data_IF_070483643919
#
_entry.id   IF_070483643919
#
_cell.length_a   1.000
_cell.length_b   1.000
_cell.length_c   1.000
_cell.angle_alpha   90.00
_cell.angle_beta   90.00
_cell.angle_gamma   90.00
#
_symmetry.space_group_name_H-M   'P 1'
#
loop_
_entity.id
_entity.type
_entity.pdbx_description
1 polymer ?
#
# COMPACT_ATOMS: atom_id res chain seq x y z
N UNK A 1 -8.87 -48.55 68.59
CA UNK A 1 -8.10 -48.83 67.43
C UNK A 1 -8.44 -47.98 66.07
N UNK A 2 -8.17 -47.19 65.74
CA UNK A 2 -8.33 -46.77 64.98
C UNK A 2 -7.75 -47.28 63.27
N UNK A 3 -8.61 -47.20 62.08
CA UNK A 3 -8.09 -46.05 60.92
C UNK A 3 -10.05 -45.92 60.58
N UNK A 4 -9.91 -44.69 60.12
CA UNK A 4 -9.28 -43.43 59.56
C UNK A 4 -8.77 -44.11 58.17
N UNK A 5 -9.80 -43.46 57.06
CA UNK A 5 -9.67 -43.54 55.87
C UNK A 5 -10.66 -42.91 55.23
N UNK A 6 -10.60 -41.77 54.88
CA UNK A 6 -11.45 -40.69 54.48
C UNK A 6 -10.59 -40.38 52.42
N UNK A 7 -11.70 -40.23 51.88
CA UNK A 7 -11.23 -39.13 50.66
C UNK A 7 -11.63 -40.60 49.27
N UNK A 8 -11.59 -39.79 48.34
CA UNK A 8 -12.48 -39.05 47.87
C UNK A 8 -13.58 -39.09 46.33
N UNK A 9 -13.97 -38.34 46.02
CA UNK A 9 -14.98 -38.77 44.81
C UNK A 9 -14.41 -37.86 43.70
N UNK A 10 -14.26 -38.88 42.84
CA UNK A 10 -13.30 -38.61 41.53
C UNK A 10 -14.02 -37.34 40.66
N UNK A 11 -13.79 -36.36 40.99
CA UNK A 11 -14.31 -35.19 40.03
C UNK A 11 -13.79 -34.88 38.61
N UNK A 12 -14.66 -35.49 37.65
CA UNK A 12 -14.21 -35.43 36.35
C UNK A 12 -14.12 -33.78 36.04
N UNK A 13 -12.88 -33.06 35.99
CA UNK A 13 -12.64 -31.30 35.53
C UNK A 13 -12.23 -31.64 34.11
N UNK A 14 -13.13 -31.74 33.21
CA UNK A 14 -12.88 -31.69 31.76
C UNK A 14 -12.07 -30.20 31.82
N UNK A 15 -11.16 -29.79 31.78
CA UNK A 15 -10.36 -28.14 31.30
C UNK A 15 -10.05 -28.27 30.19
N UNK A 16 -11.43 -27.86 29.20
CA UNK A 16 -11.74 -27.73 27.85
C UNK A 16 -10.60 -25.91 27.84
N UNK A 17 -9.17 -26.37 27.58
CA UNK A 17 -8.28 -25.35 27.12
C UNK A 17 -9.00 -24.87 25.94
N UNK A 18 -9.85 -23.19 25.43
CA UNK A 18 -10.20 -22.93 24.59
C UNK A 18 -8.24 -22.87 23.63
N UNK A 19 -8.35 -22.94 22.69
CA UNK A 19 -6.92 -22.41 21.64
C UNK A 19 -7.66 -20.99 21.14
N UNK A 20 -7.46 -20.06 22.23
CA UNK A 20 -7.66 -18.92 21.43
C UNK A 20 -5.77 -18.54 21.58
N UNK A 21 -5.35 -19.02 20.03
CA UNK A 21 -3.92 -19.05 19.78
C UNK A 21 -4.22 -18.98 17.76
N UNK A 22 -5.34 -18.25 17.67
CA UNK A 22 -4.86 -17.96 15.87
C UNK A 22 -5.58 -16.03 16.06
N UNK A 23 -5.22 -15.16 16.83
CA UNK A 23 -5.61 -14.00 17.28
C UNK A 23 -4.05 -13.27 16.67
N UNK A 24 -3.08 -13.53 16.47
CA UNK A 24 -1.52 -13.02 16.47
C UNK A 24 -0.79 -13.44 15.62
N UNK A 25 -1.81 -13.44 13.95
CA UNK A 25 -1.30 -13.35 12.89
C UNK A 25 -0.08 -12.54 12.32
N UNK A 26 1.12 -12.93 12.56
CA UNK A 26 2.06 -11.97 12.68
C UNK A 26 2.61 -11.23 13.66
N UNK A 27 3.63 -11.72 14.71
CA UNK A 27 3.77 -11.47 15.10
C UNK A 27 4.70 -9.40 15.24
N UNK A 28 3.57 -8.81 14.78
CA UNK A 28 3.92 -7.19 14.00
C UNK A 28 4.63 -6.69 15.37
N UNK A 29 6.12 -5.89 14.72
CA UNK A 29 6.50 -4.87 15.71
C UNK A 29 5.62 -3.81 15.82
N UNK A 30 5.24 -3.14 16.40
CA UNK A 30 3.94 -2.30 17.16
C UNK A 30 4.38 -1.43 15.93
N UNK A 31 3.70 -0.87 15.50
CA UNK A 31 3.44 0.42 14.50
C UNK A 31 4.04 1.80 14.78
N UNK A 32 5.05 2.22 14.07
CA UNK A 32 5.73 3.53 14.83
C UNK A 32 5.62 4.89 13.95
N UNK A 33 4.71 4.61 12.84
CA UNK A 33 4.22 5.62 12.00
C UNK A 33 2.84 5.48 11.80
N UNK A 34 2.26 7.01 11.75
CA UNK A 34 1.11 7.39 11.84
C UNK A 34 0.72 7.36 10.14
N UNK A 35 -1.09 6.60 9.82
CA UNK A 35 -1.26 7.34 8.50
C UNK A 35 -2.12 8.33 8.58
N UNK A 36 -1.54 8.93 7.84
CA UNK A 36 -2.08 10.38 6.88
C UNK A 36 -2.29 10.67 5.93
N UNK A 37 -3.43 11.81 5.43
CA UNK A 37 -4.07 11.82 4.03
C UNK A 37 -2.59 12.85 3.67
N UNK A 38 -2.72 12.88 2.45
CA UNK A 38 -2.23 13.55 2.08
C UNK A 38 -2.87 14.17 0.87
N UNK A 39 -2.32 15.52 -0.05
CA UNK A 39 -2.97 15.69 -1.45
C UNK A 39 -1.39 16.17 -2.03
N UNK A 40 -1.35 15.48 -3.45
CA UNK A 40 -0.42 15.58 -3.81
C UNK A 40 -0.66 15.74 -5.24
N UNK A 41 0.76 16.31 -6.15
CA UNK A 41 0.32 16.78 -7.67
C UNK A 41 1.99 16.44 -7.98
N UNK A 42 1.41 15.29 -9.19
CA UNK A 42 2.96 14.99 -10.00
C UNK A 42 2.73 15.69 -11.69
N UNK A 43 3.86 15.73 -12.18
CA UNK A 43 3.62 16.44 -13.19
C UNK A 43 3.93 15.72 -14.60
N UNK A 44 3.51 15.40 -15.57
CA UNK A 44 3.55 14.65 -17.00
C UNK A 44 5.27 14.35 -17.14
N UNK A 45 5.35 13.19 -17.68
CA UNK A 45 6.73 12.71 -17.98
C UNK A 45 7.37 14.00 -18.90
N UNK A 46 5.92 13.09 -19.76
CA UNK A 46 6.40 14.05 -21.43
C UNK A 46 6.16 15.68 -21.18
N UNK A 47 6.40 16.35 -22.21
CA UNK A 47 5.94 17.53 -22.35
C UNK A 47 5.93 18.64 -20.94
N UNK A 48 6.57 18.12 -19.81
CA UNK A 48 6.47 19.16 -19.17
C UNK A 48 8.82 19.36 -18.48
N UNK A 49 8.91 20.55 -17.85
CA UNK A 49 10.43 19.97 -17.55
C UNK A 49 11.12 19.22 -16.47
N UNK A 50 11.98 18.92 -16.66
CA UNK A 50 12.49 17.73 -15.85
C UNK A 50 12.89 18.26 -14.79
N UNK A 51 12.69 19.66 -13.87
CA UNK A 51 12.62 19.84 -12.39
C UNK A 51 11.50 19.48 -12.03
N UNK A 52 10.40 19.06 -12.87
CA UNK A 52 9.33 18.85 -12.44
C UNK A 52 8.84 17.38 -11.63
N UNK A 53 8.08 17.07 -10.28
CA UNK A 53 8.09 16.24 -10.15
C UNK A 53 7.14 15.28 -10.80
N UNK A 54 7.63 14.29 -11.39
CA UNK A 54 6.64 13.08 -12.00
C UNK A 54 6.18 12.19 -11.72
N UNK A 55 6.73 11.17 -10.51
CA UNK A 55 6.80 10.24 -9.76
C UNK A 55 6.65 10.39 -8.05
N UNK A 56 6.29 9.14 -7.71
CA UNK A 56 5.96 9.43 -6.25
C UNK A 56 6.64 7.76 -6.25
N UNK A 57 6.92 7.84 -4.87
CA UNK A 57 7.59 7.11 -3.44
C UNK A 57 6.86 6.58 -2.59
N UNK A 58 6.47 5.49 -2.28
CA UNK A 58 5.34 5.27 -1.28
C UNK A 58 6.11 5.23 0.07
N UNK A 59 7.37 4.56 0.04
CA UNK A 59 8.14 4.77 1.70
C UNK A 59 8.43 6.12 2.05
N UNK A 60 8.71 6.69 1.33
CA UNK A 60 9.04 8.23 1.64
C UNK A 60 7.80 9.20 1.28
N UNK A 61 6.65 8.61 0.77
CA UNK A 61 5.28 9.51 0.69
C UNK A 61 5.97 10.72 0.13
N UNK A 62 6.79 10.65 -0.91
CA UNK A 62 7.17 11.76 -1.45
C UNK A 62 7.07 11.81 -3.50
N UNK A 63 6.92 12.86 -3.80
CA UNK A 63 7.28 13.12 -5.23
C UNK A 63 8.32 12.96 -5.12
N UNK A 64 8.71 12.63 -6.53
CA UNK A 64 10.31 12.18 -6.88
C UNK A 64 10.42 12.72 -8.50
N UNK A 65 11.65 13.89 -8.33
CA UNK A 65 12.44 14.04 -9.64
C UNK A 65 13.63 12.88 -10.55
N UNK A 66 12.66 12.44 -11.60
CA UNK A 66 13.10 11.66 -12.15
C UNK A 66 14.20 11.79 -12.90
N UNK A 67 15.12 13.01 -12.67
CA UNK A 67 16.74 13.38 -13.23
C UNK A 67 17.32 13.31 -12.11
N UNK A 68 16.69 13.51 -10.54
CA UNK A 68 17.85 13.23 -9.47
C UNK A 68 17.46 12.07 -8.94
N UNK A 69 16.43 11.16 -8.37
CA UNK A 69 16.32 9.31 -8.19
C UNK A 69 15.66 8.98 -9.25
N UNK A 70 16.07 7.56 -9.48
CA UNK A 70 15.41 6.59 -9.76
C UNK A 70 14.98 5.48 -8.83
N UNK A 71 14.60 5.62 -7.94
CA UNK A 71 13.92 4.94 -7.16
C UNK A 71 12.47 5.53 -6.22
N UNK A 72 11.71 4.95 -7.44
CA UNK A 72 10.27 5.70 -7.04
C UNK A 72 9.24 4.08 -7.36
N UNK A 73 7.53 4.49 -6.61
CA UNK A 73 6.89 3.18 -7.11
C UNK A 73 6.19 4.09 -8.33
N UNK A 74 5.83 4.39 -8.77
CA UNK A 74 5.15 4.83 -9.95
C UNK A 74 5.30 6.26 -10.61
N UNK A 75 5.34 6.73 -11.87
CA UNK A 75 4.92 7.95 -12.26
C UNK A 75 3.73 8.25 -13.51
N UNK A 76 3.70 9.64 -13.25
CA UNK A 76 2.23 10.11 -14.32
C UNK A 76 2.59 10.71 -15.14
N UNK A 77 1.82 10.32 -16.65
CA UNK A 77 1.88 10.62 -17.59
C UNK A 77 0.94 11.22 -18.69
N UNK A 78 0.86 11.88 -19.80
CA UNK A 78 0.14 11.53 -20.53
C UNK A 78 0.14 10.71 -21.78
N UNK A 79 0.01 10.31 -22.24
CA UNK A 79 0.49 9.13 -23.37
C UNK A 79 0.05 10.07 -24.95
N UNK A 80 0.57 8.71 -26.08
CA UNK A 80 0.46 9.54 -27.27
C UNK A 80 -0.68 10.15 -27.70
N UNK A 81 -1.93 8.99 -27.12
CA UNK A 81 -3.29 9.11 -27.45
C UNK A 81 -4.10 10.32 -26.92
N UNK A 82 -3.03 11.10 -25.68
CA UNK A 82 -3.92 12.27 -24.29
C UNK A 82 -4.23 11.82 -23.36
N UNK A 83 -4.22 10.74 -23.32
CA UNK A 83 -4.82 9.78 -21.74
C UNK A 83 -4.04 10.23 -20.90
N UNK A 84 -4.63 10.59 -19.38
CA UNK A 84 -3.63 10.27 -18.13
C UNK A 84 -3.62 9.22 -18.10
N UNK A 85 -2.22 8.71 -17.62
CA UNK A 85 -1.71 7.43 -17.22
C UNK A 85 -0.95 7.68 -15.95
N UNK A 86 -1.42 6.27 -14.68
CA UNK A 86 -0.43 6.19 -13.99
C UNK A 86 0.55 4.69 -14.27
N UNK A 87 2.20 5.17 -14.30
CA UNK A 87 2.39 4.26 -14.75
C UNK A 87 3.27 3.31 -13.54
N UNK A 88 2.69 2.52 -12.96
CA UNK A 88 3.72 1.42 -12.58
C UNK A 88 5.40 1.27 -12.91
N UNK A 89 6.31 1.08 -11.80
CA UNK A 89 7.44 1.06 -12.14
C UNK A 89 7.79 -0.07 -13.23
N UNK A 90 7.25 -1.13 -12.92
CA UNK A 90 7.61 -1.69 -14.18
C UNK A 90 7.05 -1.87 -15.50
N UNK A 91 5.77 -0.89 -15.30
CA UNK A 91 5.42 -0.54 -16.69
C UNK A 91 6.79 0.61 -17.87
N UNK A 92 7.30 1.27 -16.81
CA UNK A 92 8.37 1.77 -17.28
C UNK A 92 9.68 1.06 -17.73
N UNK A 93 10.11 0.50 -16.63
CA UNK A 93 11.48 -0.46 -16.82
C UNK A 93 11.12 -1.53 -18.03
N UNK A 94 12.26 -1.91 -18.91
CA UNK A 94 12.34 -3.16 -19.40
C UNK A 94 12.44 -4.03 -18.80
N UNK A 95 11.76 -4.91 -18.38
CA UNK A 95 11.35 -6.03 -17.14
C UNK A 95 12.19 -7.06 -18.21
N UNK A 96 13.58 -7.26 -18.00
CA UNK A 96 14.17 -9.06 -18.35
C UNK A 96 14.10 -9.72 -17.46
N UNK A 97 13.11 -9.71 -17.22
CA UNK A 97 12.83 -11.50 -15.86
C UNK A 97 12.22 -10.83 -14.57
N UNK A 98 13.04 -9.58 -14.21
CA UNK A 98 11.90 -9.01 -12.64
C UNK A 98 10.43 -9.06 -12.61
N UNK A 99 10.02 -10.46 -12.25
CA UNK A 99 8.78 -9.64 -11.99
C UNK A 99 8.08 -9.44 -10.52
N UNK A 100 8.84 -9.90 -9.65
CA UNK A 100 8.27 -10.30 -8.16
C UNK A 100 9.04 -8.86 -7.74
N UNK A 101 8.05 -8.71 -6.39
CA UNK A 101 7.87 -6.91 -5.62
C UNK A 101 7.85 -6.21 -6.36
N UNK A 102 7.52 -6.13 -7.92
CA UNK A 102 7.11 -4.80 -8.56
C UNK A 102 6.33 -3.77 -8.01
N UNK A 103 6.36 -2.48 -7.95
CA UNK A 103 4.95 -1.84 -7.70
C UNK A 103 3.57 -2.23 -8.24
N UNK A 104 2.61 -1.38 -7.95
CA UNK A 104 1.46 -1.51 -8.70
C UNK A 104 0.03 -0.75 -8.04
N UNK A 105 -1.03 -0.82 -8.87
CA UNK A 105 -2.27 -0.43 -8.57
C UNK A 105 -3.19 -1.51 -8.84
N UNK A 106 -4.23 -0.91 -8.22
CA UNK A 106 -5.96 -2.25 -8.20
C UNK A 106 -6.97 -1.35 -8.19
N UNK A 107 -7.48 -1.04 -9.30
CA UNK A 107 -8.28 -0.24 -9.25
C UNK A 107 -9.94 -0.81 -8.24
N UNK A 108 -10.60 -0.37 -8.36
CA UNK A 108 -11.90 -0.32 -7.21
C UNK A 108 -12.85 0.79 -7.50
N UNK A 109 -14.29 0.36 -7.03
CA UNK A 109 -15.51 1.14 -7.33
C UNK A 109 -15.77 1.39 -5.55
N UNK A 110 -15.40 1.27 -4.75
CA UNK A 110 -15.03 1.32 -3.31
C UNK A 110 -14.36 3.05 -2.67
N UNK A 111 -15.31 3.68 -2.57
CA UNK A 111 -14.70 5.12 -2.15
C UNK A 111 -13.80 5.08 -1.26
N UNK A 112 -12.89 6.13 -1.44
CA UNK A 112 -11.43 6.17 -0.83
C UNK A 112 -11.23 5.93 0.78
N UNK A 113 -12.91 6.77 1.71
CA UNK A 113 -12.91 7.03 2.41
C UNK A 113 -13.56 5.67 3.08
N UNK A 114 -13.98 4.79 2.55
CA UNK A 114 -14.74 3.28 2.76
C UNK A 114 -13.54 2.25 3.02
N UNK A 115 -12.19 2.28 2.22
CA UNK A 115 -10.94 1.41 2.75
C UNK A 115 -10.31 1.64 3.84
N UNK A 116 -10.50 0.53 4.74
CA UNK A 116 -10.07 0.18 5.54
C UNK A 116 -8.60 -0.54 5.70
N UNK A 117 -8.42 -1.23 4.75
CA UNK A 117 -7.70 -2.33 4.49
C UNK A 117 -6.88 -2.76 3.25
N UNK A 118 -5.49 -2.49 2.68
CA UNK A 118 -5.59 -2.76 1.15
C UNK A 118 -5.62 -4.58 1.11
N UNK A 119 -5.65 -4.64 -0.41
CA UNK A 119 -5.72 -5.58 -0.50
C UNK A 119 -4.61 -6.59 -0.88
N UNK A 120 -4.99 -8.08 -1.17
CA UNK A 120 -3.51 -8.37 -1.44
C UNK A 120 -2.77 -9.05 -2.27
N UNK A 121 -3.54 -9.20 -2.84
CA UNK A 121 -3.57 -9.35 -4.97
C UNK A 121 -4.21 -8.72 -5.88
N UNK A 122 -3.83 -8.94 -7.11
CA UNK A 122 -4.82 -8.68 -8.59
C UNK A 122 -4.35 -7.26 -8.78
N UNK A 123 -2.86 -6.81 -8.33
CA UNK A 123 -1.90 -5.40 -8.98
C UNK A 123 -1.59 -4.99 -9.89
N UNK A 124 -1.50 -4.31 -10.93
CA UNK A 124 -1.50 -4.22 -12.06
C UNK A 124 0.05 -3.47 -12.19
N UNK A 125 1.13 -4.04 -12.74
CA UNK A 125 2.36 -3.72 -11.83
C UNK A 125 3.66 -3.68 -13.45
N UNK A 126 2.82 -4.11 -14.81
CA UNK A 126 3.60 -3.89 -15.22
C UNK A 126 3.01 -3.36 -16.72
N UNK A 127 1.37 -2.74 -16.35
CA UNK A 127 1.06 -2.12 -17.42
C UNK A 127 0.45 -0.43 -17.53
N UNK A 128 0.13 0.06 -17.79
CA UNK A 128 -0.57 1.21 -17.47
C UNK A 128 -2.24 1.45 -17.21
N UNK A 129 -2.10 2.29 -16.35
CA UNK A 129 -3.33 1.88 -15.77
C UNK A 129 -3.72 4.08 -16.46
N UNK A 130 -5.09 3.71 -17.13
CA UNK A 130 -5.41 5.18 -17.18
C UNK A 130 -6.41 5.57 -15.93
N UNK A 131 -6.31 6.79 -15.85
CA UNK A 131 -6.66 7.01 -14.79
C UNK A 131 -7.90 8.38 -15.02
N UNK A 132 -9.00 8.66 -14.28
CA UNK A 132 -9.61 9.51 -14.58
C UNK A 132 -10.25 10.33 -13.06
N UNK A 133 -10.90 11.37 -13.01
CA UNK A 133 -11.41 12.28 -11.81
C UNK A 133 -12.48 11.68 -11.13
N UNK A 134 -12.25 11.27 -9.84
CA UNK A 134 -12.57 10.59 -8.88
C UNK A 134 -12.64 9.60 -8.55
N UNK A 135 -11.36 8.78 -9.73
CA UNK A 135 -11.04 7.31 -9.63
C UNK A 135 -10.46 6.89 -8.39
N UNK A 136 -10.72 5.87 -7.83
CA UNK A 136 -10.12 5.06 -6.48
C UNK A 136 -9.42 4.04 -6.22
N UNK A 137 -7.84 4.00 -6.04
CA UNK A 137 -6.94 2.60 -6.52
C UNK A 137 -6.73 2.09 -5.40
N UNK A 138 -6.28 0.87 -4.86
CA UNK A 138 -5.63 0.37 -4.22
C UNK A 138 -3.75 0.69 -4.47
N UNK A 139 -3.10 0.83 -3.07
CA UNK A 139 -1.43 0.76 -4.11
C UNK A 139 -0.50 0.14 -3.29
N UNK A 140 0.28 -0.59 -3.92
CA UNK A 140 1.58 -1.30 -3.23
C UNK A 140 2.84 -0.90 -3.72
N UNK A 141 3.59 -0.48 -2.71
CA UNK A 141 5.37 -0.34 -3.19
C UNK A 141 5.58 -1.78 -3.96
N UNK A 142 7.12 -1.23 -4.02
CA UNK A 142 7.96 -2.09 -4.21
C UNK A 142 8.31 -2.65 -3.42
N UNK A 143 9.76 -3.72 -3.56
CA UNK A 143 10.12 -4.63 -2.32
C UNK A 143 11.42 -4.18 -2.02
N UNK A 144 11.76 -2.88 -2.52
CA UNK A 144 12.99 -2.55 -2.39
C UNK A 144 13.44 -2.19 -1.00
N UNK A 145 13.71 -3.60 -0.49
CA UNK A 145 14.86 -3.27 0.61
C UNK A 145 14.19 -2.60 2.22
N UNK A 146 13.00 -1.74 2.42
CA UNK A 146 12.63 -0.94 3.42
C UNK A 146 12.05 -2.12 4.66
N UNK A 147 10.95 -2.78 4.06
CA UNK A 147 10.85 -3.62 5.09
C UNK A 147 11.22 -4.81 5.42
N UNK A 148 11.72 -5.41 5.98
CA UNK A 148 12.70 -6.34 6.59
C UNK A 148 11.70 -7.56 6.20
N UNK A 149 10.68 -8.00 6.28
CA UNK A 149 9.86 -8.99 5.97
C UNK A 149 9.61 -9.48 4.84
N UNK A 150 9.94 -8.73 3.86
CA UNK A 150 10.10 -9.03 2.26
C UNK A 150 8.44 -8.33 1.63
N UNK A 151 7.96 -7.77 2.12
CA UNK A 151 6.59 -7.31 1.50
C UNK A 151 5.92 -6.15 1.44
N UNK A 152 5.20 -6.03 0.56
CA UNK A 152 5.13 -4.15 0.34
C UNK A 152 4.55 -4.07 1.51
N UNK A 153 4.50 -2.14 1.39
CA UNK A 153 3.89 -1.12 1.87
C UNK A 153 2.34 -0.99 1.15
N UNK A 154 1.75 -0.67 1.60
CA UNK A 154 0.20 -0.67 0.90
C UNK A 154 -0.06 1.21 1.35
N UNK A 155 -1.25 1.65 0.34
CA UNK A 155 -1.80 2.49 -0.05
C UNK A 155 -2.64 2.66 -0.45
N UNK A 156 -4.09 4.00 -0.45
CA UNK A 156 -5.14 3.78 -1.24
C UNK A 156 -4.73 5.31 -1.89
N UNK A 157 -4.98 5.84 -2.86
CA UNK A 157 -5.23 6.85 -3.67
C UNK A 157 -6.82 7.03 -4.76
N UNK A 158 -6.87 8.15 -4.32
CA UNK A 158 -7.70 9.08 -5.08
C UNK A 158 -7.70 10.26 -5.95
N UNK A 159 -7.40 10.15 -7.03
CA UNK A 159 -7.38 11.01 -8.26
C UNK A 159 -8.22 11.94 -8.11
N UNK A 160 -8.17 13.67 -7.94
CA UNK A 160 -8.63 14.74 -7.67
C UNK A 160 -9.18 15.12 -8.79
N UNK A 161 -8.39 15.65 -9.55
CA UNK A 161 -8.47 16.20 -11.37
C UNK A 161 -7.26 16.15 -11.59
N UNK A 162 -7.23 16.82 -13.26
CA UNK A 162 -6.09 16.84 -13.78
C UNK A 162 -5.93 18.45 -14.39
N UNK A 163 -4.76 19.14 -14.93
CA UNK A 163 -4.65 20.83 -15.25
C UNK A 163 -3.86 20.56 -16.38
N UNK A 164 -4.67 20.51 -17.40
CA UNK A 164 -4.05 20.38 -18.85
C UNK A 164 -3.23 21.50 -19.20
N UNK A 165 -3.13 22.60 -18.58
CA UNK A 165 -2.49 24.03 -19.35
C UNK A 165 -1.33 23.01 -18.32
N UNK A 166 -0.97 22.58 -17.35
CA UNK A 166 0.15 21.99 -16.33
C UNK A 166 0.45 21.26 -16.72
N UNK A 167 -0.15 20.43 -17.02
CA UNK A 167 -0.06 19.12 -17.36
C UNK A 167 0.36 18.18 -15.91
N UNK A 168 -0.53 18.15 -15.17
CA UNK A 168 -0.58 17.97 -13.81
C UNK A 168 -1.53 16.98 -13.79
N UNK A 169 -1.23 15.79 -12.72
CA UNK A 169 -2.54 15.26 -12.03
C UNK A 169 -2.52 15.68 -10.22
N UNK A 170 -3.40 15.66 -9.57
CA UNK A 170 -3.83 16.08 -8.67
C UNK A 170 -4.19 14.40 -8.20
N UNK A 171 -3.72 14.32 -6.64
CA UNK A 171 -4.35 13.01 -5.84
C UNK A 171 -4.39 12.68 -4.44
N UNK A 172 -5.28 12.34 -3.77
CA UNK A 172 -4.96 12.22 -2.45
C UNK A 172 -4.60 10.57 -1.91
N UNK A 173 -3.90 10.54 -0.89
CA UNK A 173 -3.57 10.09 -1.22
C UNK A 173 -2.79 9.13 0.48
N UNK A 174 -3.05 7.84 1.48
CA UNK A 174 -2.92 7.27 2.79
C UNK A 174 -2.21 6.14 2.40
N UNK A 175 -0.61 6.54 2.87
CA UNK A 175 0.01 5.12 2.59
C UNK A 175 0.78 5.11 3.99
N UNK A 176 0.30 3.36 4.21
CA UNK A 176 0.79 2.87 5.48
C UNK A 176 2.69 2.15 5.20
N UNK A 177 3.18 2.88 5.81
CA UNK A 177 4.75 2.52 5.67
C UNK A 177 5.22 1.63 7.15
N UNK A 178 4.09 1.29 7.73
CA UNK A 178 4.49 0.00 8.76
C UNK A 178 4.77 -1.29 8.17
N UNK A 179 5.64 -2.05 8.33
CA UNK A 179 6.42 -3.05 7.51
C UNK A 179 5.52 -4.16 8.61
N UNK A 180 4.66 -5.01 7.50
CA UNK A 180 3.53 -6.02 7.65
C UNK A 180 2.17 -5.48 7.67
N UNK A 181 1.81 -4.22 7.59
CA UNK A 181 0.73 -3.60 7.94
C UNK A 181 -0.34 -3.57 6.80
N UNK A 182 -1.49 -3.61 6.67
CA UNK A 182 -2.42 -3.01 5.96
C UNK A 182 -3.34 -2.23 5.94
N UNK A 183 -3.61 -1.85 7.08
CA UNK A 183 -4.62 -0.77 7.55
C UNK A 183 -4.50 0.81 6.85
N UNK A 184 -5.65 0.78 6.15
CA UNK A 184 -5.71 2.27 5.53
C UNK A 184 -6.51 3.14 5.84
N UNK A 185 -6.57 3.17 7.28
CA UNK A 185 -7.26 4.27 8.34
C UNK A 185 -6.36 5.23 8.80
N UNK A 186 -7.13 6.49 8.74
CA UNK A 186 -5.45 7.49 9.77
C UNK A 186 -5.73 7.32 10.67
N UNK A 187 -4.44 7.46 11.51
CA UNK A 187 -3.85 7.17 12.50
C UNK A 187 -2.79 5.95 12.70
N UNK A 188 -2.68 5.26 13.74
CA UNK A 188 -1.74 3.81 13.72
C UNK A 188 -2.62 2.61 13.28
N UNK A 189 -1.80 2.45 11.96
CA UNK A 189 -2.66 0.68 12.20
C UNK A 189 -2.73 -0.44 13.02
N UNK A 190 -3.64 -0.66 12.86
CA UNK A 190 -3.87 -1.93 13.62
C UNK A 190 -4.20 -3.50 12.73
N UNK A 191 -4.48 -3.46 11.91
CA UNK A 191 -3.92 -4.17 10.89
C UNK A 191 -3.35 -4.61 9.43
#
# INVERSE_FOLDING_TARGET
MRPTGLLPALAIFLAVLAVEACSDQLSLLPPQFRNEEDTIIVYAIRGTPLDRASAYDVYSRNVVRLDQRAVFDFAYDIDDQGRNVFLPYGAIIATGGQSNGLPGFQPTNTDFDQISIAEQLGYITKDTIEVQEGMTLYLRSSLNGTCSLGIPYYAKVQVLGMDPEQRSLRFRVLANINCGYRGLTIGFPNK
#
